data_IF_027972919185
#
_entry.id   IF_027972919185
#
_cell.length_a   1.000
_cell.length_b   1.000
_cell.length_c   1.000
_cell.angle_alpha   90.00
_cell.angle_beta   90.00
_cell.angle_gamma   90.00
#
_symmetry.space_group_name_H-M   'P 1'
#
loop_
_entity.id
_entity.type
_entity.pdbx_description
1 polymer ?
#
# COMPACT_ATOMS: atom_id res chain seq x y z
N UNK A 1 -54.58 -25.84 -3.65
CA UNK A 1 -54.60 -27.09 -2.65
C UNK A 1 -52.97 -27.25 -2.87
N UNK A 2 -52.30 -26.92 -1.89
CA UNK A 2 -51.51 -27.24 -1.19
C UNK A 2 -49.84 -27.75 -1.73
N UNK A 3 -48.86 -27.44 -1.44
CA UNK A 3 -48.18 -27.48 0.06
C UNK A 3 -47.27 -28.61 -0.26
N UNK A 4 -46.01 -28.08 -0.20
CA UNK A 4 -44.54 -28.94 -0.27
C UNK A 4 -43.78 -27.68 0.28
N UNK A 5 -43.82 -26.29 0.92
CA UNK A 5 -42.88 -26.54 2.21
C UNK A 5 -41.48 -26.72 2.50
N UNK A 6 -41.22 -25.55 2.53
CA UNK A 6 -39.87 -25.21 3.32
C UNK A 6 -38.32 -25.74 2.63
N UNK A 7 -37.92 -25.13 2.53
CA UNK A 7 -36.52 -24.88 2.53
C UNK A 7 -35.87 -23.34 2.42
N UNK A 8 -36.10 -23.11 3.55
CA UNK A 8 -35.49 -22.11 4.26
C UNK A 8 -33.50 -22.68 4.44
N UNK A 9 -32.67 -22.65 3.52
CA UNK A 9 -31.04 -22.29 4.00
C UNK A 9 -31.06 -21.11 3.10
N UNK A 10 -31.19 -19.81 3.83
CA UNK A 10 -29.92 -19.29 4.73
C UNK A 10 -28.67 -19.80 4.28
N UNK A 11 -28.05 -19.35 3.29
CA UNK A 11 -26.62 -19.26 2.80
C UNK A 11 -26.26 -18.05 3.56
N UNK A 12 -26.05 -17.80 4.74
CA UNK A 12 -25.03 -16.88 4.97
C UNK A 12 -23.73 -16.79 4.63
N UNK A 13 -23.21 -16.59 3.95
CA UNK A 13 -22.11 -16.58 3.34
C UNK A 13 -21.56 -14.29 3.13
N UNK A 14 -21.47 -14.34 4.71
CA UNK A 14 -20.65 -13.28 5.10
C UNK A 14 -19.35 -13.42 4.77
N UNK A 15 -19.02 -13.12 3.85
CA UNK A 15 -18.16 -12.66 3.20
C UNK A 15 -17.18 -11.69 3.68
N UNK A 16 -16.94 -12.15 4.67
CA UNK A 16 -15.81 -10.61 5.27
C UNK A 16 -14.71 -11.30 4.33
N UNK A 17 -14.58 -10.55 2.71
CA UNK A 17 -13.61 -10.19 2.05
C UNK A 17 -12.62 -9.49 3.05
N UNK A 18 -11.49 -10.09 4.09
CA UNK A 18 -10.57 -9.37 4.43
C UNK A 18 -9.77 -8.27 3.22
N UNK A 19 -10.70 -7.33 2.97
CA UNK A 19 -9.86 -6.36 1.70
C UNK A 19 -9.50 -5.95 2.79
N UNK A 20 -7.92 -6.22 2.74
CA UNK A 20 -6.52 -5.17 3.27
C UNK A 20 -6.72 -4.13 2.61
N UNK A 21 -6.75 -2.67 3.49
CA UNK A 21 -6.64 -1.67 1.65
C UNK A 21 -5.50 -1.69 1.32
N UNK A 22 -5.72 -1.90 -0.05
CA UNK A 22 -4.68 -1.75 -1.19
C UNK A 22 -4.69 -0.65 -1.17
N UNK A 23 -3.86 0.43 -0.32
CA UNK A 23 -2.81 1.60 -0.57
C UNK A 23 -1.66 1.17 -0.07
N UNK A 24 -0.66 2.54 -0.43
CA UNK A 24 0.85 2.03 0.12
C UNK A 24 0.83 1.74 1.82
N UNK A 25 0.89 0.74 1.82
CA UNK A 25 0.76 -0.02 2.87
C UNK A 25 3.00 -0.23 3.39
N UNK A 26 3.28 0.66 3.83
CA UNK A 26 5.04 0.82 4.00
C UNK A 26 5.90 -0.38 4.56
N UNK A 27 4.69 -1.39 5.23
CA UNK A 27 5.61 -2.45 6.21
C UNK A 27 4.48 -3.74 6.10
N UNK A 28 5.32 -5.00 5.96
CA UNK A 28 4.52 -5.77 5.77
C UNK A 28 5.80 -7.36 5.56
N UNK A 29 6.43 -6.90 5.97
CA UNK A 29 7.35 -7.97 5.41
C UNK A 29 8.52 -8.13 7.06
N UNK A 30 7.67 -9.18 7.35
CA UNK A 30 8.54 -10.28 8.67
C UNK A 30 9.75 -11.19 7.73
N UNK A 31 11.15 -10.31 7.90
CA UNK A 31 12.33 -11.15 7.46
C UNK A 31 12.65 -11.20 8.52
N UNK A 32 12.66 -12.85 8.73
CA UNK A 32 13.44 -13.63 10.03
C UNK A 32 15.08 -13.15 9.90
N UNK A 33 15.86 -12.27 10.34
CA UNK A 33 17.17 -11.63 10.79
C UNK A 33 17.56 -12.56 11.42
N UNK A 34 18.58 -13.81 11.67
CA UNK A 34 19.05 -14.37 13.13
C UNK A 34 19.94 -12.77 13.60
N UNK A 35 19.77 -12.23 14.74
CA UNK A 35 20.58 -11.48 15.36
C UNK A 35 21.64 -11.84 16.18
N UNK A 36 23.03 -11.03 15.43
CA UNK A 36 23.96 -11.19 15.97
C UNK A 36 23.66 -10.78 17.74
N UNK A 37 24.63 -11.01 18.70
CA UNK A 37 24.71 -11.02 20.29
C UNK A 37 25.36 -9.35 20.62
N UNK A 38 25.17 -8.47 19.47
CA UNK A 38 25.74 -7.08 20.32
C UNK A 38 24.59 -5.97 20.34
N UNK A 39 23.17 -6.45 20.99
CA UNK A 39 22.13 -6.09 20.94
C UNK A 39 21.14 -5.32 21.57
N UNK A 40 21.77 -5.36 23.45
CA UNK A 40 20.75 -4.56 24.43
C UNK A 40 20.39 -3.14 24.35
N UNK A 41 21.41 -2.84 23.88
CA UNK A 41 20.62 -0.95 24.35
C UNK A 41 20.15 -0.64 22.50
N UNK A 42 20.65 -1.34 21.50
CA UNK A 42 19.89 -0.92 20.21
C UNK A 42 18.19 -1.46 19.80
N UNK A 43 18.12 -2.83 20.86
CA UNK A 43 17.10 -3.29 21.22
C UNK A 43 15.94 -2.67 22.03
N UNK A 44 16.60 -1.75 23.23
CA UNK A 44 15.63 -1.28 24.18
C UNK A 44 15.23 0.33 23.17
N UNK A 45 16.14 0.73 22.55
CA UNK A 45 15.91 1.70 21.57
C UNK A 45 14.97 1.56 20.70
N UNK A 46 15.10 0.93 20.23
CA UNK A 46 14.28 0.64 18.94
C UNK A 46 12.68 0.24 19.82
N UNK A 47 12.25 -0.40 20.83
CA UNK A 47 11.30 -0.47 21.48
C UNK A 47 10.57 0.43 21.84
N UNK A 48 11.26 1.38 22.63
CA UNK A 48 10.96 2.88 23.17
C UNK A 48 10.43 3.92 22.01
N UNK A 49 10.74 3.73 20.93
CA UNK A 49 10.45 4.61 19.37
C UNK A 49 9.56 3.88 18.54
N UNK A 50 9.34 2.70 18.40
CA UNK A 50 7.85 1.70 18.27
C UNK A 50 6.74 2.18 19.26
N UNK A 51 6.54 2.19 20.70
CA UNK A 51 6.16 2.47 21.12
C UNK A 51 5.56 3.68 21.60
N UNK A 52 6.02 4.92 21.25
CA UNK A 52 5.71 5.99 21.19
C UNK A 52 5.25 6.41 19.68
N UNK A 53 5.21 5.86 18.58
CA UNK A 53 4.61 6.01 17.39
C UNK A 53 3.33 5.27 17.35
N UNK A 54 3.38 4.15 18.45
CA UNK A 54 2.00 3.49 18.49
C UNK A 54 1.20 3.97 19.18
N UNK A 55 1.46 4.53 20.25
CA UNK A 55 0.66 5.24 21.08
C UNK A 55 -0.14 6.67 20.83
N UNK A 56 0.86 7.00 19.91
CA UNK A 56 0.36 8.42 19.50
C UNK A 56 -0.89 7.91 17.78
N UNK A 57 -0.77 6.95 17.18
CA UNK A 57 -1.87 6.51 16.14
C UNK A 57 -2.79 5.91 17.03
N UNK A 58 -2.96 5.12 18.38
CA UNK A 58 -3.83 4.75 19.02
C UNK A 58 -4.55 5.87 19.91
N UNK A 59 -4.58 6.61 20.24
CA UNK A 59 -4.84 7.90 21.15
C UNK A 59 -5.48 8.54 19.85
N UNK A 60 -4.66 8.84 18.50
CA UNK A 60 -5.87 9.38 17.54
C UNK A 60 -6.81 8.53 16.88
N UNK A 61 -6.87 7.55 16.91
CA UNK A 61 -7.92 6.09 16.32
C UNK A 61 -8.76 6.28 17.95
N UNK A 62 -8.61 6.50 18.62
CA UNK A 62 -9.72 6.80 19.84
C UNK A 62 -10.12 8.06 19.80
N UNK A 63 -9.64 9.07 19.56
CA UNK A 63 -10.33 10.51 19.66
C UNK A 63 -11.34 10.49 18.02
N UNK A 64 -11.01 10.11 17.47
CA UNK A 64 -11.23 10.07 15.90
C UNK A 64 -12.58 8.97 16.10
N UNK A 65 -12.80 7.79 17.20
CA UNK A 65 -14.12 7.11 17.35
C UNK A 65 -14.86 7.96 18.06
N UNK A 66 -14.48 8.47 18.93
CA UNK A 66 -15.53 9.49 20.06
C UNK A 66 -15.79 10.97 19.34
N UNK A 67 -15.28 11.38 18.53
CA UNK A 67 -15.92 12.44 17.56
C UNK A 67 -17.00 11.81 16.70
N UNK A 68 -16.89 10.60 15.79
CA UNK A 68 -17.38 10.58 14.86
C UNK A 68 -19.05 9.71 16.16
N UNK A 69 -18.81 9.08 17.31
CA UNK A 69 -19.87 8.87 17.76
C UNK A 69 -20.79 9.54 18.34
N UNK A 70 -20.02 10.61 19.19
CA UNK A 70 -20.41 12.16 19.32
C UNK A 70 -20.11 13.06 19.19
N UNK A 71 -20.14 14.17 17.76
CA UNK A 71 -19.59 15.08 17.37
C UNK A 71 -19.49 16.48 17.57
N UNK A 72 -19.34 16.85 18.84
CA UNK A 72 -18.85 17.77 19.74
C UNK A 72 -17.93 18.34 19.39
N UNK A 73 -18.06 20.07 19.62
CA UNK A 73 -16.72 21.02 18.98
C UNK A 73 -15.53 20.29 20.28
N UNK A 74 -15.50 20.25 21.04
CA UNK A 74 -14.70 19.50 21.56
C UNK A 74 -14.01 18.31 21.33
N UNK A 75 -14.73 17.35 21.36
CA UNK A 75 -13.98 16.05 20.36
C UNK A 75 -13.63 16.34 19.75
N UNK A 76 -14.16 16.85 18.26
CA UNK A 76 -13.47 17.35 16.97
C UNK A 76 -12.55 18.45 17.11
N UNK A 77 -12.10 19.41 18.14
CA UNK A 77 -11.03 19.83 18.12
C UNK A 77 -10.02 18.72 18.63
N UNK A 78 -10.35 17.82 19.83
CA UNK A 78 -8.98 16.79 20.11
C UNK A 78 -8.70 16.03 19.01
N UNK A 79 -9.20 15.26 18.34
CA UNK A 79 -9.00 14.80 17.43
C UNK A 79 -7.85 15.45 16.46
N UNK A 80 -8.57 16.68 16.01
CA UNK A 80 -8.02 17.60 15.01
C UNK A 80 -6.35 17.73 15.19
N UNK A 81 -6.62 18.17 16.96
CA UNK A 81 -5.16 18.57 17.86
C UNK A 81 -3.93 17.42 17.50
N UNK A 82 -4.41 16.14 17.74
CA UNK A 82 -3.83 14.85 17.60
C UNK A 82 -3.28 14.72 15.99
N UNK A 83 -4.11 15.13 15.22
CA UNK A 83 -3.81 14.69 13.49
C UNK A 83 -2.69 16.23 13.77
N UNK A 84 -3.12 17.19 13.86
CA UNK A 84 -1.42 18.24 13.63
C UNK A 84 -0.24 17.73 14.12
N UNK A 85 -0.32 16.64 15.09
CA UNK A 85 0.98 16.30 15.64
C UNK A 85 1.57 15.27 14.73
N UNK A 86 0.81 14.49 14.50
CA UNK A 86 0.88 13.40 13.56
C UNK A 86 1.47 14.03 12.13
N UNK A 87 0.76 14.93 11.72
CA UNK A 87 1.00 15.51 9.88
C UNK A 87 2.90 16.45 10.55
N UNK A 88 3.18 17.05 11.22
CA UNK A 88 4.03 17.73 12.20
C UNK A 88 5.26 16.68 11.92
N UNK A 89 5.28 15.41 12.69
CA UNK A 89 6.07 14.44 12.39
C UNK A 89 6.06 13.73 10.39
N UNK A 90 5.07 13.34 10.31
CA UNK A 90 5.41 13.30 8.77
C UNK A 90 5.75 14.35 7.91
N UNK A 91 5.69 15.93 8.00
CA UNK A 91 6.41 16.41 7.43
C UNK A 91 7.93 16.73 7.44
N UNK A 92 8.57 16.36 9.21
CA UNK A 92 9.55 16.70 8.82
C UNK A 92 10.21 15.00 9.01
N UNK A 93 9.57 13.78 8.50
CA UNK A 93 10.07 12.74 8.03
C UNK A 93 10.25 12.63 6.55
N UNK A 94 9.61 13.44 5.38
CA UNK A 94 9.15 13.51 4.73
C UNK A 94 10.31 14.29 3.75
N UNK A 95 10.43 15.71 4.91
CA UNK A 95 11.85 16.23 4.31
C UNK A 95 12.93 15.58 4.28
N UNK A 96 13.28 15.01 5.43
CA UNK A 96 14.74 13.83 5.49
C UNK A 96 14.55 12.40 4.67
N UNK A 97 13.73 12.28 4.32
CA UNK A 97 13.29 11.58 2.96
C UNK A 97 13.65 11.84 1.43
N UNK A 98 13.28 13.15 1.78
CA UNK A 98 13.40 14.17 0.13
C UNK A 98 14.99 14.38 0.10
N UNK A 99 15.39 14.75 1.48
CA UNK A 99 17.03 15.16 1.22
C UNK A 99 17.81 13.76 1.02
N UNK A 100 17.41 12.66 2.18
CA UNK A 100 18.23 11.45 1.86
C UNK A 100 18.25 10.58 0.33
N UNK A 101 16.95 10.47 -0.43
CA UNK A 101 16.60 10.69 -1.61
C UNK A 101 17.63 11.31 -2.81
N UNK A 102 18.13 13.04 -2.51
CA UNK A 102 18.86 13.10 -3.30
C UNK A 102 20.52 12.58 -2.88
N UNK A 103 21.05 12.51 -1.61
CA UNK A 103 22.05 12.40 -1.48
C UNK A 103 22.47 10.94 -1.67
N UNK A 104 21.55 10.01 -1.70
CA UNK A 104 21.90 8.62 -1.72
C UNK A 104 21.45 8.27 -3.32
N UNK A 105 22.37 8.39 -4.10
CA UNK A 105 22.03 7.82 -5.48
C UNK A 105 21.27 6.35 -5.92
N UNK A 106 21.70 5.47 -4.71
CA UNK A 106 20.94 4.07 -4.83
C UNK A 106 19.38 4.06 -4.74
N UNK A 107 19.52 5.06 -3.87
CA UNK A 107 18.05 5.23 -3.91
C UNK A 107 17.37 5.70 -5.14
N UNK A 108 18.07 6.24 -5.94
CA UNK A 108 17.44 6.61 -7.53
C UNK A 108 17.33 5.95 -8.50
N UNK A 109 16.46 5.43 -9.37
CA UNK A 109 17.01 3.90 -9.88
C UNK A 109 18.04 4.89 -11.45
N UNK A 110 19.00 4.03 -11.33
CA UNK A 110 20.16 4.00 -11.56
C UNK A 110 20.10 3.81 -13.69
N UNK A 111 18.70 3.25 -14.04
CA UNK A 111 18.31 3.27 -15.45
C UNK A 111 17.74 4.26 -16.01
N UNK A 112 17.20 4.94 -14.87
CA UNK A 112 16.14 5.97 -15.34
C UNK A 112 16.67 7.53 -15.05
N UNK A 113 16.74 8.46 -16.41
CA UNK A 113 17.51 9.25 -16.03
C UNK A 113 16.22 10.31 -14.90
N UNK A 114 17.50 11.31 -14.02
CA UNK A 114 16.93 12.07 -13.13
C UNK A 114 16.13 13.29 -13.39
N UNK A 115 17.04 13.66 -14.78
CA UNK A 115 16.12 15.12 -15.08
C UNK A 115 14.24 15.01 -15.72
N UNK A 116 14.08 15.58 -14.91
CA UNK A 116 12.55 15.41 -15.23
C UNK A 116 12.41 15.64 -17.07
N UNK A 117 12.41 17.07 -17.53
CA UNK A 117 12.28 16.85 -19.14
C UNK A 117 12.75 15.84 -19.80
N UNK A 118 14.27 15.19 -19.27
CA UNK A 118 14.47 13.54 -20.08
C UNK A 118 13.96 12.35 -19.46
N UNK A 119 13.12 12.36 -18.30
CA UNK A 119 12.29 11.70 -18.01
C UNK A 119 11.13 11.24 -18.40
N UNK A 120 10.67 12.18 -18.77
CA UNK A 120 9.34 12.18 -19.76
C UNK A 120 9.70 11.85 -21.23
N UNK A 121 10.32 12.36 -21.61
CA UNK A 121 11.26 11.89 -23.31
C UNK A 121 11.67 10.63 -22.90
N UNK A 122 12.22 9.62 -21.95
CA UNK A 122 12.35 8.31 -22.16
C UNK A 122 11.23 7.60 -21.92
N UNK A 123 10.36 8.16 -20.79
CA UNK A 123 9.00 7.36 -20.87
C UNK A 123 8.28 7.19 -22.37
N UNK A 124 8.03 8.60 -23.12
CA UNK A 124 7.40 8.42 -24.45
C UNK A 124 8.28 7.71 -25.22
N UNK A 125 9.59 7.42 -25.19
CA UNK A 125 10.86 6.55 -26.07
C UNK A 125 9.81 5.30 -25.61
N UNK A 126 9.96 4.57 -24.62
CA UNK A 126 9.98 3.26 -24.02
C UNK A 126 8.36 2.88 -24.70
N UNK A 127 7.40 4.25 -24.70
CA UNK A 127 6.33 3.62 -24.90
C UNK A 127 5.81 3.23 -26.50
N UNK A 128 6.66 3.98 -27.25
CA UNK A 128 6.68 4.11 -28.70
C UNK A 128 7.06 2.93 -28.71
N UNK A 129 8.46 2.53 -27.90
CA UNK A 129 9.03 1.35 -28.54
C UNK A 129 8.09 -0.18 -28.33
N UNK A 130 7.34 -0.06 -26.99
CA UNK A 130 6.71 -0.83 -26.35
C UNK A 130 5.37 -1.08 -27.49
N UNK A 131 4.52 0.38 -28.08
CA UNK A 131 3.65 -0.07 -29.48
C UNK A 131 4.16 -0.62 -30.59
N UNK A 132 5.29 -0.31 -30.53
CA UNK A 132 6.16 -1.35 -31.87
C UNK A 132 5.79 -2.44 -31.37
N UNK A 133 6.40 -2.71 -30.65
CA UNK A 133 6.49 -4.54 -30.26
C UNK A 133 5.24 -5.15 -30.06
N UNK A 134 3.74 -4.30 -29.66
CA UNK A 134 2.81 -4.61 -29.64
C UNK A 134 1.76 -4.88 -30.93
N UNK A 135 2.50 -4.08 -31.73
CA UNK A 135 1.89 -3.80 -33.44
C UNK A 135 2.79 -5.15 -33.65
N UNK A 136 3.98 -5.83 -33.75
CA UNK A 136 4.71 -6.50 -34.18
C UNK A 136 4.48 -7.76 -34.20
N UNK A 137 3.63 -8.19 -32.35
CA UNK A 137 3.55 -9.48 -32.09
C UNK A 137 1.50 -9.56 -32.77
N UNK A 138 0.86 -8.51 -32.48
CA UNK A 138 -0.30 -8.75 -33.48
C UNK A 138 -0.35 -9.10 -34.89
N UNK A 139 0.77 -8.50 -35.54
CA UNK A 139 0.81 -9.33 -36.91
C UNK A 139 0.39 -10.70 -37.13
N UNK A 140 1.26 -11.37 -35.84
CA UNK A 140 0.93 -12.81 -36.08
C UNK A 140 0.25 -13.30 -34.93
N UNK A 141 -0.40 -12.90 -33.77
CA UNK A 141 -1.43 -13.16 -33.13
C UNK A 141 -2.60 -12.22 -33.26
N UNK A 142 -3.56 -13.46 -33.05
CA UNK A 142 -4.87 -12.40 -33.31
C UNK A 142 -5.67 -12.47 -31.78
N UNK A 143 -5.03 -13.00 -31.13
CA UNK A 143 -5.47 -12.56 -29.13
C UNK A 143 -4.40 -12.15 -28.61
N UNK A 144 -3.96 -10.94 -27.86
CA UNK A 144 -2.99 -10.65 -27.23
C UNK A 144 -3.56 -10.93 -25.33
N UNK A 145 -2.72 -11.74 -24.60
CA UNK A 145 -4.02 -11.79 -23.29
C UNK A 145 -2.73 -10.97 -22.54
N UNK A 146 -3.16 -10.10 -21.79
CA UNK A 146 -2.13 -9.45 -20.94
C UNK A 146 -2.77 -9.71 -18.86
N UNK A 147 -1.83 -10.83 -18.80
CA UNK A 147 -2.06 -11.33 -17.36
C UNK A 147 -0.97 -10.92 -16.06
N UNK A 148 -1.70 -10.20 -15.00
CA UNK A 148 -0.98 -10.39 -13.86
C UNK A 148 -0.85 -11.75 -13.18
N UNK A 149 0.75 -11.66 -12.96
CA UNK A 149 1.81 -13.26 -12.14
C UNK A 149 0.41 -13.72 -11.56
N UNK A 150 -0.01 -13.34 -10.32
CA UNK A 150 -0.83 -13.13 -8.76
C UNK A 150 -2.25 -13.46 -8.99
N UNK A 151 -2.83 -13.37 -10.41
CA UNK A 151 -4.01 -13.43 -11.00
C UNK A 151 -5.04 -14.89 -10.95
N UNK A 152 -5.53 -15.09 -9.84
CA UNK A 152 -6.12 -16.26 -9.76
C UNK A 152 -6.88 -16.90 -10.97
N UNK A 153 -7.85 -15.93 -11.55
CA UNK A 153 -8.96 -15.72 -12.71
C UNK A 153 -8.08 -16.02 -14.27
N UNK A 154 -6.85 -15.24 -13.73
CA UNK A 154 -6.04 -15.23 -14.94
C UNK A 154 -5.47 -16.84 -15.20
N UNK A 155 -4.80 -16.92 -14.20
CA UNK A 155 -4.43 -18.49 -14.09
C UNK A 155 -5.27 -20.02 -14.84
N UNK A 156 -6.44 -19.53 -14.39
CA UNK A 156 -7.48 -20.66 -14.86
C UNK A 156 -8.00 -20.23 -16.23
N UNK A 157 -7.97 -19.18 -16.88
CA UNK A 157 -8.16 -18.35 -17.98
C UNK A 157 -6.83 -19.00 -19.14
N UNK A 158 -5.56 -18.70 -18.93
CA UNK A 158 -4.36 -18.73 -19.65
C UNK A 158 -4.17 -19.94 -20.71
N UNK A 159 -5.26 -21.11 -19.77
CA UNK A 159 -5.25 -22.87 -20.70
C UNK A 159 -6.00 -23.05 -21.73
N UNK A 160 -7.42 -21.73 -22.01
CA UNK A 160 -8.13 -21.55 -22.20
C UNK A 160 -8.22 -20.63 -24.22
N UNK A 161 -7.14 -19.52 -23.68
CA UNK A 161 -7.03 -18.64 -24.42
C UNK A 161 -5.67 -18.76 -25.74
#
# INVERSE_FOLDING_TARGET
MSRLLMFMILISHLSTVDASPTGFLWYNDKHGHELNKSASNSELILAVHDHRIEELKEQFNRAQRIALDNPTLENVIIAQRLQKKIMEKAHKFATMWQLATLLDYQLINAHEPANSLHRKLYQEKSQQKNDLKLKNIAKNCELILQVKQDCLLCKAFMPIV
#
